data_IF_340480482381
#
_entry.id   IF_340480482381
#
_cell.length_a   1.000
_cell.length_b   1.000
_cell.length_c   1.000
_cell.angle_alpha   90.00
_cell.angle_beta   90.00
_cell.angle_gamma   90.00
#
_symmetry.space_group_name_H-M   'P 1'
#
loop_
_entity.id
_entity.type
_entity.pdbx_description
1 polymer ?
#
# COMPACT_ATOMS: atom_id res chain seq x y z
N UNK A 1 -6.19 -3.73 46.06
CA UNK A 1 -5.41 -4.11 45.21
C UNK A 1 -5.10 -3.58 43.74
N UNK A 2 -3.82 -2.88 43.83
CA UNK A 2 -3.30 -2.06 42.35
C UNK A 2 -2.76 -3.34 41.06
N UNK A 3 -3.45 -3.40 40.25
CA UNK A 3 -3.24 -4.50 39.56
C UNK A 3 -2.02 -3.85 38.86
N UNK A 4 -0.77 -4.32 39.05
CA UNK A 4 0.55 -3.89 37.73
C UNK A 4 -0.33 -3.38 36.32
N UNK A 5 0.09 -2.03 35.94
CA UNK A 5 -0.48 -1.61 34.39
C UNK A 5 -0.14 -2.25 33.73
N UNK A 6 -0.81 -2.80 32.50
CA UNK A 6 -0.38 -3.60 31.44
C UNK A 6 0.93 -2.77 30.99
N UNK A 7 2.05 -3.53 30.59
CA UNK A 7 2.50 -2.99 29.69
C UNK A 7 2.86 -2.77 28.19
N UNK A 8 1.60 -3.40 27.41
CA UNK A 8 1.18 -3.29 26.64
C UNK A 8 1.03 -1.85 25.55
N UNK A 9 0.33 -0.73 25.79
CA UNK A 9 0.01 0.04 25.77
C UNK A 9 1.25 1.15 25.49
N UNK A 10 1.86 1.04 26.51
CA UNK A 10 3.35 1.42 26.39
C UNK A 10 4.31 0.66 25.43
N UNK A 11 4.19 -0.48 25.25
CA UNK A 11 5.13 -1.12 23.90
C UNK A 11 4.10 -0.51 22.63
N UNK A 12 2.98 -0.25 22.69
CA UNK A 12 1.83 0.15 21.45
C UNK A 12 2.51 1.42 21.32
N UNK A 13 2.96 2.59 22.47
CA UNK A 13 3.34 3.85 21.85
C UNK A 13 4.00 4.47 21.06
N UNK A 14 5.51 3.22 20.91
CA UNK A 14 6.53 2.98 20.59
C UNK A 14 6.20 2.13 19.07
N UNK A 15 5.70 1.33 19.11
CA UNK A 15 5.67 0.03 17.67
C UNK A 15 4.83 0.97 16.69
N UNK A 16 4.26 1.54 17.17
CA UNK A 16 2.97 2.09 16.05
C UNK A 16 3.83 3.24 15.13
N UNK A 17 4.23 4.04 15.87
CA UNK A 17 5.01 5.02 14.90
C UNK A 17 6.39 4.41 14.22
N UNK A 18 7.37 3.68 14.67
CA UNK A 18 7.75 2.92 14.38
C UNK A 18 7.36 2.05 13.07
N UNK A 19 6.49 1.13 12.96
CA UNK A 19 5.74 0.53 12.05
C UNK A 19 5.58 0.96 11.18
N UNK A 20 4.30 2.45 10.96
CA UNK A 20 4.70 3.32 9.76
C UNK A 20 5.79 3.80 9.01
N UNK A 21 6.84 4.16 10.17
CA UNK A 21 8.15 4.44 9.22
C UNK A 21 8.84 3.49 8.91
N UNK A 22 8.70 2.26 8.47
CA UNK A 22 9.00 0.94 8.24
C UNK A 22 8.11 1.07 6.72
N UNK A 23 7.06 0.99 7.29
CA UNK A 23 5.89 0.79 6.00
C UNK A 23 6.14 1.76 4.82
N UNK A 24 6.04 3.22 5.13
CA UNK A 24 6.42 4.22 4.24
C UNK A 24 8.13 3.84 3.62
N UNK A 25 8.66 3.26 4.42
CA UNK A 25 9.73 3.55 3.75
C UNK A 25 10.14 2.11 2.82
N UNK A 26 9.37 1.04 2.82
CA UNK A 26 8.90 0.30 2.00
C UNK A 26 8.28 0.26 0.74
N UNK A 27 7.22 0.94 1.14
CA UNK A 27 6.46 1.60 0.03
C UNK A 27 7.29 2.46 -0.81
N UNK A 28 8.03 3.03 -0.51
CA UNK A 28 9.03 4.39 -1.20
C UNK A 28 10.01 3.62 -1.77
N UNK A 29 10.52 2.01 -2.01
CA UNK A 29 11.41 1.45 -2.41
C UNK A 29 11.13 0.88 -3.73
N UNK A 30 11.62 1.57 -4.88
CA UNK A 30 11.36 0.95 -6.32
C UNK A 30 10.73 -0.74 -6.28
N UNK A 31 9.43 -0.70 -6.97
CA UNK A 31 8.90 -2.10 -6.81
C UNK A 31 9.63 -3.53 -7.28
N UNK A 32 10.64 -3.15 -8.56
CA UNK A 32 11.59 -4.33 -8.72
C UNK A 32 12.45 -4.79 -7.63
N UNK A 33 12.73 -4.10 -6.84
CA UNK A 33 13.92 -4.06 -6.11
C UNK A 33 13.61 -4.20 -4.25
N UNK A 34 12.35 -4.53 -4.14
CA UNK A 34 12.20 -4.38 -2.68
C UNK A 34 12.46 -4.89 -1.66
N UNK A 35 13.44 -4.57 -0.78
CA UNK A 35 13.79 -5.34 0.36
C UNK A 35 13.28 -5.10 1.20
N UNK A 36 12.64 -5.72 2.68
CA UNK A 36 12.19 -5.95 3.82
C UNK A 36 13.35 -5.20 4.79
N UNK A 37 12.03 -4.29 5.14
CA UNK A 37 12.82 -2.89 5.86
C UNK A 37 12.51 -3.67 7.33
N UNK A 38 11.74 -4.74 7.67
CA UNK A 38 11.35 -4.83 8.77
C UNK A 38 12.87 -5.71 9.71
N UNK A 39 13.09 -6.09 10.30
CA UNK A 39 14.55 -6.37 10.86
C UNK A 39 14.60 -7.95 10.82
N UNK A 40 15.49 -8.61 9.67
CA UNK A 40 15.08 -10.38 9.43
C UNK A 40 16.47 -11.05 9.59
N UNK A 41 15.93 -11.99 10.50
CA UNK A 41 16.97 -13.39 10.83
C UNK A 41 17.43 -13.63 9.53
N UNK A 42 18.26 -14.92 8.89
CA UNK A 42 18.97 -15.14 8.40
C UNK A 42 18.05 -16.11 7.49
N UNK A 43 17.22 -16.87 8.36
CA UNK A 43 16.16 -17.91 7.39
C UNK A 43 15.15 -16.46 6.72
N UNK A 44 14.89 -15.94 7.03
CA UNK A 44 13.94 -14.66 6.63
C UNK A 44 12.36 -14.69 7.60
N UNK A 45 12.52 -14.63 8.72
CA UNK A 45 11.84 -13.86 9.60
C UNK A 45 12.30 -12.86 10.08
N UNK A 46 10.84 -12.69 10.96
CA UNK A 46 10.76 -11.25 11.68
C UNK A 46 11.92 -11.80 13.10
N UNK A 47 12.93 -11.28 13.29
CA UNK A 47 13.80 -10.79 14.08
C UNK A 47 12.88 -10.12 15.51
N UNK A 48 12.86 -10.59 15.96
CA UNK A 48 12.15 -9.84 17.36
C UNK A 48 13.49 -9.40 18.09
N UNK A 49 14.32 -9.71 18.47
CA UNK A 49 15.34 -9.44 19.49
C UNK A 49 15.95 -7.93 18.93
N UNK A 50 15.82 -7.90 17.40
CA UNK A 50 16.44 -6.90 17.06
C UNK A 50 15.26 -5.48 17.11
N UNK A 51 14.13 -5.92 16.51
CA UNK A 51 12.89 -5.21 16.74
C UNK A 51 13.25 -4.48 18.38
N UNK A 52 12.80 -5.24 19.30
CA UNK A 52 12.97 -4.99 20.58
C UNK A 52 13.81 -3.60 20.91
N UNK A 53 15.37 -4.12 20.57
CA UNK A 53 16.79 -3.32 20.59
C UNK A 53 16.27 -1.77 19.86
N UNK A 54 15.79 -2.15 18.41
CA UNK A 54 15.28 -0.54 18.00
C UNK A 54 14.45 0.14 18.34
N UNK A 55 13.16 -0.72 18.95
CA UNK A 55 11.90 0.26 19.75
C UNK A 55 12.64 0.88 20.88
N UNK A 56 14.03 0.65 21.10
CA UNK A 56 14.99 0.69 22.86
C UNK A 56 13.79 0.59 24.01
N UNK A 57 13.58 -1.06 23.36
CA UNK A 57 12.87 -1.30 24.79
C UNK A 57 13.77 -2.37 25.33
N UNK A 58 13.38 -3.02 27.03
CA UNK A 58 14.30 -3.86 27.65
C UNK A 58 14.36 -5.30 26.44
N UNK A 59 15.16 -6.55 26.50
CA UNK A 59 15.39 -7.48 25.68
C UNK A 59 14.18 -8.39 26.79
N UNK A 60 13.71 -8.13 28.25
CA UNK A 60 12.77 -9.39 28.61
C UNK A 60 11.89 -8.76 28.20
N UNK A 61 11.12 -7.67 27.43
CA UNK A 61 10.22 -7.37 26.46
C UNK A 61 10.03 -7.99 25.68
N UNK A 62 10.79 -8.71 24.83
CA UNK A 62 10.67 -9.54 23.87
C UNK A 62 9.48 -10.49 24.10
N UNK A 63 9.33 -11.38 25.06
CA UNK A 63 8.40 -12.35 25.48
C UNK A 63 7.40 -12.15 25.36
N UNK A 64 6.98 -10.59 25.21
CA UNK A 64 5.61 -10.02 24.99
C UNK A 64 5.00 -10.23 23.50
N UNK A 65 6.10 -9.65 22.31
CA UNK A 65 5.63 -10.40 21.22
C UNK A 65 5.23 -11.41 21.28
N UNK A 66 6.08 -12.25 21.47
CA UNK A 66 5.76 -13.49 21.30
C UNK A 66 4.00 -14.36 21.80
N UNK A 67 3.52 -13.53 23.10
CA UNK A 67 2.31 -14.01 24.08
C UNK A 67 1.22 -13.04 23.62
N UNK A 68 1.14 -12.02 23.48
CA UNK A 68 0.48 -11.13 23.22
C UNK A 68 -0.04 -10.54 21.61
N UNK A 69 -1.35 -11.15 20.77
CA UNK A 69 -1.35 -10.84 19.84
C UNK A 69 -1.32 -9.47 19.51
N UNK A 70 -1.37 -8.81 20.23
CA UNK A 70 -1.87 -6.97 20.04
C UNK A 70 -0.82 -6.56 19.73
N UNK A 71 0.87 -7.10 19.85
CA UNK A 71 1.87 -6.45 19.50
C UNK A 71 2.51 -7.50 18.67
N UNK A 72 2.19 -8.83 18.43
CA UNK A 72 2.53 -9.52 16.91
C UNK A 72 1.51 -9.33 16.03
N UNK A 73 0.73 -8.82 15.94
CA UNK A 73 -0.14 -9.15 14.89
C UNK A 73 -0.10 -7.60 14.06
N UNK A 74 0.50 -6.59 14.31
CA UNK A 74 0.77 -5.38 13.63
C UNK A 74 1.79 -5.34 13.16
N UNK A 75 2.87 -5.98 13.39
CA UNK A 75 4.29 -6.93 13.59
C UNK A 75 4.11 -7.99 12.24
N UNK A 76 3.49 -8.55 11.60
CA UNK A 76 3.05 -9.87 11.20
C UNK A 76 2.28 -9.39 10.03
N UNK A 77 1.39 -7.97 10.08
CA UNK A 77 0.57 -7.56 9.03
C UNK A 77 1.80 -7.66 8.03
N UNK A 78 2.93 -6.43 8.50
CA UNK A 78 3.84 -5.91 7.42
C UNK A 78 5.07 -6.61 7.45
N UNK A 79 4.87 -7.72 8.05
CA UNK A 79 6.12 -8.80 7.47
C UNK A 79 5.10 -9.94 6.33
N UNK A 80 3.93 -10.03 6.55
CA UNK A 80 3.31 -10.61 5.15
C UNK A 80 3.04 -9.86 4.13
N UNK A 81 3.65 -8.43 4.04
CA UNK A 81 3.26 -7.56 3.04
C UNK A 81 4.43 -7.43 2.69
N UNK A 82 5.92 -7.68 3.46
CA UNK A 82 6.84 -7.56 3.10
C UNK A 82 7.93 -8.91 2.51
N UNK A 83 6.94 -10.06 2.71
CA UNK A 83 7.23 -11.59 2.17
C UNK A 83 7.93 -12.14 3.78
N UNK A 84 7.87 -11.68 4.77
CA UNK A 84 8.51 -12.16 5.62
C UNK A 84 7.45 -13.36 6.44
N UNK A 85 8.47 -14.23 6.97
CA UNK A 85 7.75 -15.09 8.10
C UNK A 85 7.27 -13.95 9.54
N UNK A 86 6.02 -14.20 9.71
CA UNK A 86 5.87 -13.58 11.03
C UNK A 86 6.31 -14.21 12.17
N UNK A 87 6.26 -13.43 13.34
CA UNK A 87 6.79 -13.84 14.76
C UNK A 87 5.84 -15.06 15.27
N UNK A 88 6.43 -16.27 15.41
CA UNK A 88 5.42 -17.09 16.06
C UNK A 88 5.38 -18.21 15.18
N UNK A 89 5.60 -17.98 13.68
CA UNK A 89 5.97 -18.83 12.38
C UNK A 89 6.79 -19.84 12.97
N UNK A 90 6.65 -21.45 12.93
CA UNK A 90 7.33 -22.66 13.04
C UNK A 90 7.64 -22.83 11.47
N UNK A 91 8.93 -23.35 11.27
CA UNK A 91 9.20 -24.04 10.14
C UNK A 91 8.17 -25.28 9.38
N UNK A 92 7.28 -24.41 8.76
CA UNK A 92 6.50 -25.36 7.35
C UNK A 92 7.11 -25.04 6.10
N UNK A 93 8.08 -25.87 5.43
CA UNK A 93 8.90 -25.46 4.25
C UNK A 93 8.23 -25.40 3.20
N UNK A 94 6.66 -25.75 2.93
CA UNK A 94 5.55 -25.15 1.96
C UNK A 94 5.02 -23.81 1.26
N UNK A 95 5.18 -23.21 2.87
CA UNK A 95 4.51 -21.59 2.88
C UNK A 95 5.62 -20.13 1.79
N UNK A 96 6.89 -20.62 2.27
CA UNK A 96 7.76 -19.94 1.43
C UNK A 96 7.48 -19.62 -0.08
N UNK A 97 6.88 -20.75 -0.85
CA UNK A 97 6.99 -20.57 -2.42
C UNK A 97 5.46 -20.19 -2.76
N UNK A 98 4.83 -19.98 -1.96
CA UNK A 98 3.23 -19.27 -1.69
C UNK A 98 2.64 -18.60 -2.13
N UNK A 99 3.20 -17.88 -0.82
CA UNK A 99 3.40 -16.48 -0.91
C UNK A 99 4.41 -15.54 -1.59
N UNK A 100 5.32 -15.85 -2.23
CA UNK A 100 5.98 -15.33 -3.39
C UNK A 100 5.26 -15.20 -4.62
N UNK A 101 4.09 -16.52 -5.09
CA UNK A 101 3.91 -16.69 -6.23
C UNK A 101 2.00 -15.87 -6.25
N UNK A 102 1.49 -15.85 -5.14
CA UNK A 102 0.38 -15.70 -4.65
C UNK A 102 0.39 -13.87 -4.71
N UNK A 103 1.89 -13.58 -4.35
CA UNK A 103 1.81 -11.52 -4.73
C UNK A 103 2.14 -10.99 -6.01
N UNK A 104 2.84 -12.21 -6.64
CA UNK A 104 3.65 -11.88 -7.70
C UNK A 104 2.53 -11.83 -8.77
N UNK A 105 1.48 -12.91 -9.05
CA UNK A 105 0.34 -13.45 -9.31
C UNK A 105 -0.30 -12.27 -9.18
N UNK A 106 -0.86 -11.64 -7.51
CA UNK A 106 -1.68 -10.22 -7.91
C UNK A 106 -1.29 -9.05 -8.31
N UNK A 107 0.11 -8.99 -7.94
CA UNK A 107 0.37 -7.95 -9.13
C UNK A 107 0.82 -8.11 -10.31
N UNK A 108 0.71 -9.15 -11.00
CA UNK A 108 0.84 -9.06 -12.69
C UNK A 108 -0.66 -8.80 -13.20
N UNK A 109 -1.95 -9.43 -12.38
CA UNK A 109 -3.06 -9.19 -12.63
C UNK A 109 -3.43 -7.59 -12.14
N UNK A 110 -2.94 -6.68 -11.20
CA UNK A 110 -3.46 -5.82 -10.67
C UNK A 110 -2.52 -4.81 -12.05
N UNK A 111 -1.33 -5.17 -12.43
CA UNK A 111 -0.63 -4.72 -13.43
C UNK A 111 -1.02 -4.57 -14.93
N UNK A 112 -2.16 -5.60 -15.44
CA UNK A 112 -2.97 -5.85 -16.54
C UNK A 112 -3.75 -5.22 -16.53
N UNK A 113 -4.64 -5.37 -15.23
CA UNK A 113 -5.80 -4.33 -15.30
C UNK A 113 -5.78 -2.69 -15.25
N UNK A 114 -4.83 -2.45 -14.37
CA UNK A 114 -4.45 -0.95 -14.56
C UNK A 114 -3.85 -0.65 -16.46
N UNK A 115 -3.09 -1.67 -16.91
CA UNK A 115 -2.81 -1.35 -18.38
C UNK A 115 -3.66 -1.11 -19.35
N UNK A 116 -4.90 -2.20 -18.58
CA UNK A 116 -6.19 -2.04 -19.78
C UNK A 116 -7.24 -1.18 -19.35
N UNK A 117 -7.06 -0.06 -17.91
CA UNK A 117 -7.97 1.17 -17.63
C UNK A 117 -7.20 2.43 -18.63
N UNK A 118 -5.72 2.34 -18.46
CA UNK A 118 -5.30 3.30 -19.28
C UNK A 118 -5.30 3.23 -20.37
N UNK A 119 -5.75 2.41 -21.40
CA UNK A 119 -5.65 2.13 -22.38
C UNK A 119 -6.96 2.61 -23.02
N UNK A 120 -8.12 2.26 -21.96
CA UNK A 120 -9.53 2.81 -21.93
C UNK A 120 -9.56 4.42 -22.35
N UNK A 121 -8.98 4.86 -21.03
CA UNK A 121 -8.84 6.12 -20.88
C UNK A 121 -8.47 7.11 -21.48
N UNK A 122 -7.05 6.36 -22.23
CA UNK A 122 -6.93 7.30 -23.78
C UNK A 122 -7.20 7.26 -24.61
N UNK A 123 -8.06 6.15 -25.24
CA UNK A 123 -9.09 6.05 -26.15
C UNK A 123 -10.47 6.88 -25.72
N UNK A 124 -10.74 6.95 -24.70
CA UNK A 124 -11.76 8.09 -24.55
C UNK A 124 -11.49 9.78 -24.55
N UNK A 125 -10.19 10.02 -24.20
CA UNK A 125 -9.33 11.43 -24.46
C UNK A 125 -9.25 11.31 -25.51
N UNK A 126 -8.75 10.84 -26.76
CA UNK A 126 -9.04 11.01 -28.12
C UNK A 126 -10.13 11.04 -28.63
N UNK A 127 -11.16 10.39 -28.86
CA UNK A 127 -12.64 10.15 -28.90
C UNK A 127 -12.81 11.99 -28.34
N UNK A 128 -12.99 12.73 -27.12
CA UNK A 128 -13.34 13.73 -26.53
C UNK A 128 -12.64 14.96 -26.83
N UNK A 129 -11.45 14.65 -27.61
CA UNK A 129 -10.72 15.36 -28.22
C UNK A 129 -10.77 15.87 -29.62
N UNK A 130 -11.15 14.71 -30.42
CA UNK A 130 -11.66 14.75 -31.45
C UNK A 130 -13.44 15.28 -31.61
N UNK A 131 -14.14 15.20 -30.88
CA UNK A 131 -15.51 15.68 -30.54
C UNK A 131 -14.99 16.95 -30.27
N UNK A 132 -14.40 17.28 -29.01
CA UNK A 132 -14.08 19.05 -28.82
C UNK A 132 -13.73 19.92 -30.44
N UNK A 133 -12.95 19.56 -31.09
CA UNK A 133 -12.36 19.82 -32.66
C UNK A 133 -13.47 19.93 -33.12
N UNK A 134 -14.39 18.80 -33.68
CA UNK A 134 -15.69 19.06 -34.74
C UNK A 134 -16.78 19.84 -33.95
N UNK A 135 -17.03 20.07 -33.11
CA UNK A 135 -18.03 21.29 -31.66
C UNK A 135 -17.26 22.12 -32.41
N UNK A 136 -16.11 23.18 -31.56
CA UNK A 136 -15.39 24.22 -32.01
C UNK A 136 -15.72 24.26 -33.34
N UNK A 137 -15.25 23.64 -34.44
CA UNK A 137 -15.31 23.80 -35.93
C UNK A 137 -16.85 24.80 -36.27
N UNK A 138 -17.72 23.24 -35.66
CA UNK A 138 -19.59 24.18 -36.22
C UNK A 138 -20.25 25.41 -35.38
N UNK A 139 -19.30 25.57 -34.17
CA UNK A 139 -19.81 26.71 -33.42
C UNK A 139 -18.96 27.95 -34.51
N UNK A 140 -17.88 27.39 -35.03
CA UNK A 140 -16.97 28.78 -35.76
C UNK A 140 -17.49 28.78 -37.17
N UNK A 141 -18.56 27.97 -37.58
CA UNK A 141 -19.12 27.94 -38.94
C UNK A 141 -20.40 28.83 -38.51
N UNK A 142 -21.15 28.95 -37.73
CA UNK A 142 -22.42 29.54 -36.78
C UNK A 142 -21.90 30.50 -36.68
N UNK A 143 -20.69 31.02 -35.76
CA UNK A 143 -20.46 32.39 -35.96
C UNK A 143 -20.01 33.34 -37.21
N UNK A 144 -19.50 32.73 -37.75
CA UNK A 144 -19.09 33.14 -39.24
C UNK A 144 -20.36 33.21 -40.07
N UNK A 145 -21.42 32.65 -40.19
CA UNK A 145 -22.31 32.64 -41.20
C UNK A 145 -23.27 33.57 -40.26
N UNK A 146 -22.86 34.13 -39.13
CA UNK A 146 -23.85 35.13 -38.48
C UNK A 146 -25.05 34.37 -37.92
N UNK A 147 -25.61 33.37 -37.41
CA UNK A 147 -26.64 32.79 -37.13
C UNK A 147 -26.39 33.46 -35.21
N UNK A 148 -26.47 34.35 -35.10
CA UNK A 148 -26.35 34.27 -33.74
C UNK A 148 -28.03 34.61 -33.44
N UNK A 149 -28.85 33.69 -32.24
CA UNK A 149 -29.72 33.32 -32.19
C UNK A 149 -30.31 34.58 -31.23
N UNK A 150 -31.43 35.23 -31.84
CA UNK A 150 -32.29 36.52 -31.49
C UNK A 150 -32.72 36.18 -30.21
N UNK A 151 -32.09 36.77 -29.01
CA UNK A 151 -33.35 36.33 -27.97
C UNK A 151 -34.76 37.15 -28.32
N UNK A 152 -36.41 36.10 -27.65
CA UNK A 152 -37.09 36.78 -27.80
C UNK A 152 -37.74 37.47 -26.90
N UNK A 153 -36.69 38.58 -26.07
CA UNK A 153 -37.35 39.36 -25.53
C UNK A 153 -37.09 40.57 -25.64
N UNK A 154 -37.70 41.52 -26.43
CA UNK A 154 -38.34 42.67 -25.99
C UNK A 154 -39.36 42.60 -27.08
N UNK A 155 -40.72 42.96 -26.42
CA UNK A 155 -41.34 43.59 -26.32
C UNK A 155 -42.63 43.41 -25.11
#
# INVERSE_FOLDING_TARGET
MTGRPSIVPTILDKLDPYLDKLAAAWAHQPEHNRLPTLPTTSDGKVNVRALVRELGLKETDEQHFYRKTELSGPVNAIAAEQGLRGIGSRLREDELFAGVRVIVGRKAAEMSDLRRTLSEREALISSLRAENAALRAKLALIEATGMLFRDPETT
#
